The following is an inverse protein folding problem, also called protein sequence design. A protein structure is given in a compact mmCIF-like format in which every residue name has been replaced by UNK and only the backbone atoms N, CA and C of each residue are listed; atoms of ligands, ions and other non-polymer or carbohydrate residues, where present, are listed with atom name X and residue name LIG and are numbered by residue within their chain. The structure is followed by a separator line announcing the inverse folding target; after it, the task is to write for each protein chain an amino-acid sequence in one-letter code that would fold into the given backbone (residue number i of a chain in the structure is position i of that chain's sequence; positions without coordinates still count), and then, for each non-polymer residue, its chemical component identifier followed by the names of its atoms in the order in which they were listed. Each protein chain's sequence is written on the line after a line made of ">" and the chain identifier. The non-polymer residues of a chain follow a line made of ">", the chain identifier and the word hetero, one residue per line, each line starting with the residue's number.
data_IF_344460193776
#
_entry.id   IF_344460193776
#
_cell.length_a   1.000
_cell.length_b   1.000
_cell.length_c   1.000
_cell.angle_alpha   90.00
_cell.angle_beta   90.00
_cell.angle_gamma   90.00
#
_symmetry.space_group_name_H-M   'P 1'
#
loop_
_entity.id
_entity.type
_entity.pdbx_description
1 polymer ?
#
# COMPACT_ATOMS: atom_id res chain seq x y z
N UNK A 1 -33.99 -20.57 -25.68
CA UNK A 1 -33.01 -18.85 -25.25
C UNK A 1 -32.97 -19.02 -23.88
N UNK A 2 -31.95 -19.58 -23.28
CA UNK A 2 -31.65 -19.44 -21.79
C UNK A 2 -30.74 -18.02 -21.18
N UNK A 3 -31.61 -16.83 -20.69
CA UNK A 3 -30.51 -15.75 -20.26
C UNK A 3 -29.67 -16.55 -18.86
N UNK A 4 -28.22 -16.25 -18.85
CA UNK A 4 -27.65 -16.96 -17.59
C UNK A 4 -27.61 -14.97 -16.89
N UNK A 5 -27.81 -15.02 -15.81
CA UNK A 5 -27.68 -13.62 -14.97
C UNK A 5 -26.38 -14.39 -14.07
N UNK A 6 -25.66 -13.67 -14.12
CA UNK A 6 -24.35 -13.53 -13.34
C UNK A 6 -24.25 -13.06 -12.64
N UNK A 7 -24.50 -13.05 -10.86
CA UNK A 7 -24.13 -11.42 -10.17
C UNK A 7 -22.80 -11.72 -9.51
N UNK A 8 -22.06 -10.53 -9.92
CA UNK A 8 -20.90 -9.61 -9.30
C UNK A 8 -20.73 -10.18 -7.70
N UNK A 9 -19.44 -9.60 -7.60
CA UNK A 9 -18.87 -10.58 -5.90
C UNK A 9 -18.46 -9.00 -5.51
N UNK A 10 -19.42 -8.29 -5.22
CA UNK A 10 -19.22 -7.33 -4.08
C UNK A 10 -19.02 -7.94 -3.07
N UNK A 11 -17.73 -8.13 -2.17
CA UNK A 11 -17.66 -8.16 -0.73
C UNK A 11 -16.94 -7.06 -0.36
N UNK A 12 -17.88 -6.43 0.84
CA UNK A 12 -17.64 -5.06 1.24
C UNK A 12 -17.53 -5.60 2.93
N UNK A 13 -16.54 -5.01 3.58
CA UNK A 13 -16.24 -5.39 4.71
C UNK A 13 -14.95 -4.01 5.50
N UNK A 14 -16.02 -2.69 5.48
CA UNK A 14 -15.36 -2.09 5.99
C UNK A 14 -15.55 -2.08 7.79
N UNK A 15 -14.40 -1.61 8.98
CA UNK A 15 -15.04 -1.78 10.58
C UNK A 15 -15.19 -0.11 10.73
N UNK A 16 -16.73 0.30 11.28
CA UNK A 16 -16.31 1.41 11.94
C UNK A 16 -18.03 1.84 12.75
N UNK A 17 -17.24 1.67 13.95
CA UNK A 17 -18.43 1.19 15.21
C UNK A 17 -18.57 1.84 16.42
N UNK A 18 -17.96 3.49 16.93
CA UNK A 18 -18.48 4.22 17.90
C UNK A 18 -17.46 4.50 18.92
N UNK A 19 -17.25 5.94 19.22
CA UNK A 19 -17.45 6.05 20.94
C UNK A 19 -16.35 6.94 21.30
N UNK A 20 -16.47 8.28 21.19
CA UNK A 20 -16.00 9.45 21.91
C UNK A 20 -15.86 9.18 23.15
N UNK A 21 -14.74 9.67 24.28
CA UNK A 21 -14.96 10.42 25.12
C UNK A 21 -13.13 10.61 25.89
N UNK A 22 -12.87 11.28 26.43
CA UNK A 22 -11.34 11.82 26.62
C UNK A 22 -10.36 11.18 27.34
N UNK A 23 -9.21 11.33 26.75
CA UNK A 23 -8.13 10.71 27.51
C UNK A 23 -6.86 11.65 27.42
N UNK A 24 -6.20 11.98 28.48
CA UNK A 24 -5.01 12.66 27.74
C UNK A 24 -4.03 12.17 27.13
N UNK A 25 -3.17 12.55 26.29
CA UNK A 25 -2.10 11.52 25.59
C UNK A 25 -0.89 11.26 26.84
N UNK A 26 -0.68 9.73 26.33
CA UNK A 26 0.44 9.25 27.21
C UNK A 26 1.80 9.59 26.32
N UNK A 27 2.90 10.08 26.82
CA UNK A 27 3.77 9.61 26.42
C UNK A 27 4.77 8.32 27.21
N UNK A 28 4.75 7.36 26.26
CA UNK A 28 5.50 6.26 26.45
C UNK A 28 5.53 4.77 26.70
N UNK A 29 6.10 3.95 26.47
CA UNK A 29 7.16 3.70 26.41
C UNK A 29 7.51 2.79 25.16
N UNK A 30 9.05 2.79 24.80
CA UNK A 30 9.16 1.97 24.19
C UNK A 30 9.12 0.49 24.62
N UNK A 31 8.62 -0.38 23.38
CA UNK A 31 8.28 -1.85 23.45
C UNK A 31 9.10 -2.58 22.39
N UNK A 32 10.29 -3.78 23.38
CA UNK A 32 11.22 -4.27 22.63
C UNK A 32 10.37 -5.19 21.45
N UNK A 33 10.98 -5.19 20.05
CA UNK A 33 10.60 -5.95 19.03
C UNK A 33 11.76 -6.94 19.58
N UNK A 34 11.04 -8.11 19.47
CA UNK A 34 12.04 -9.52 19.65
C UNK A 34 13.14 -9.88 18.78
N UNK A 35 14.38 -9.72 19.02
CA UNK A 35 15.81 -9.94 18.38
C UNK A 35 15.50 -10.90 18.48
N UNK A 36 15.15 -11.04 16.47
CA UNK A 36 14.96 -12.43 15.81
C UNK A 36 16.61 -12.41 15.22
N UNK A 37 17.34 -13.74 15.90
CA UNK A 37 18.56 -13.69 15.52
C UNK A 37 18.80 -14.38 13.93
N UNK A 38 19.36 -13.79 13.07
CA UNK A 38 20.06 -14.00 11.89
C UNK A 38 20.68 -14.92 12.05
N UNK A 39 20.43 -16.37 11.13
CA UNK A 39 21.04 -17.58 10.61
C UNK A 39 22.15 -17.08 9.28
N UNK A 40 23.34 -16.79 9.46
CA UNK A 40 24.33 -16.64 8.42
C UNK A 40 24.18 -18.03 7.87
N UNK A 41 23.26 -17.99 5.89
CA UNK A 41 23.78 -18.74 5.48
C UNK A 41 23.92 -18.29 3.73
N UNK A 42 24.91 -17.44 3.41
CA UNK A 42 25.34 -17.01 2.11
C UNK A 42 25.71 -18.66 1.46
N UNK A 43 24.75 -18.94 0.86
CA UNK A 43 24.48 -20.07 -0.11
C UNK A 43 24.05 -19.71 -1.70
N UNK A 44 24.61 -18.78 -2.21
CA UNK A 44 24.94 -18.76 -3.69
C UNK A 44 24.16 -19.68 -4.55
N UNK A 45 23.03 -19.63 -5.46
CA UNK A 45 22.76 -20.51 -6.50
C UNK A 45 24.06 -20.93 -7.78
N UNK A 46 24.22 -22.06 -7.66
CA UNK A 46 25.28 -22.08 -8.96
C UNK A 46 24.39 -22.33 -10.27
N UNK A 47 25.21 -21.27 -11.27
CA UNK A 47 24.08 -21.85 -12.58
C UNK A 47 24.90 -22.67 -13.35
N UNK A 48 24.01 -23.18 -14.52
CA UNK A 48 25.21 -23.99 -15.75
C UNK A 48 26.43 -23.33 -16.17
N UNK A 49 26.78 -22.23 -16.02
CA UNK A 49 27.74 -21.49 -16.40
C UNK A 49 29.13 -21.58 -15.08
N UNK A 50 28.75 -22.04 -13.96
CA UNK A 50 29.61 -21.93 -12.68
C UNK A 50 29.64 -20.74 -11.98
N UNK A 51 28.69 -19.34 -12.53
CA UNK A 51 28.74 -18.09 -12.00
C UNK A 51 27.70 -18.59 -10.93
N UNK A 52 27.75 -18.02 -9.60
CA UNK A 52 27.45 -17.87 -8.40
C UNK A 52 26.08 -16.53 -8.84
N UNK A 53 25.04 -17.07 -8.46
CA UNK A 53 23.58 -16.01 -8.53
C UNK A 53 23.97 -15.60 -6.65
N UNK A 54 23.91 -14.01 -6.72
CA UNK A 54 23.65 -13.66 -5.49
C UNK A 54 22.62 -14.11 -4.75
N UNK A 55 22.33 -13.98 -3.59
CA UNK A 55 21.34 -14.42 -2.52
C UNK A 55 19.96 -14.20 -2.96
N UNK A 56 19.89 -12.77 -2.68
CA UNK A 56 19.21 -11.78 -2.89
C UNK A 56 18.70 -11.58 -4.63
N UNK A 57 19.20 -12.15 -5.32
CA UNK A 57 18.82 -12.45 -6.90
C UNK A 57 18.20 -13.83 -6.79
N UNK A 58 18.15 -14.57 -5.95
CA UNK A 58 17.67 -15.63 -6.26
C UNK A 58 16.12 -15.90 -6.38
N UNK A 59 15.13 -16.48 -7.58
CA UNK A 59 13.88 -16.25 -7.39
C UNK A 59 13.13 -17.04 -6.55
N UNK A 60 12.49 -16.68 -5.89
CA UNK A 60 11.64 -17.70 -4.43
C UNK A 60 10.21 -17.13 -4.27
N UNK A 61 9.25 -18.26 -4.55
CA UNK A 61 7.89 -17.92 -3.98
C UNK A 61 7.19 -16.42 -3.45
N UNK A 62 6.64 -15.57 -3.34
CA UNK A 62 6.76 -14.62 -2.58
C UNK A 62 5.87 -14.86 -1.46
N UNK A 63 6.41 -14.79 -0.41
CA UNK A 63 5.33 -14.55 1.11
C UNK A 63 4.88 -13.42 1.72
N UNK A 64 4.07 -13.32 3.08
CA UNK A 64 4.46 -12.43 3.92
C UNK A 64 5.54 -11.53 4.70
N UNK A 65 6.54 -12.92 4.73
CA UNK A 65 7.75 -12.97 5.59
C UNK A 65 8.80 -12.48 5.12
N UNK A 66 8.68 -12.21 3.51
CA UNK A 66 9.76 -12.02 2.56
C UNK A 66 9.18 -10.57 2.26
N UNK A 67 8.39 -10.31 2.09
CA UNK A 67 7.69 -8.66 2.36
C UNK A 67 8.03 -7.91 3.22
N UNK A 68 8.23 -8.46 4.51
CA UNK A 68 7.86 -8.09 6.10
C UNK A 68 10.11 -8.00 6.04
N UNK A 69 11.10 -9.03 5.58
CA UNK A 69 12.15 -8.85 5.31
C UNK A 69 12.73 -7.73 4.83
N UNK A 70 11.91 -7.48 3.32
CA UNK A 70 12.10 -6.57 2.70
C UNK A 70 11.68 -4.82 3.23
N UNK A 71 10.94 -4.87 4.14
CA UNK A 71 10.41 -3.74 4.49
C UNK A 71 11.40 -2.97 5.70
N UNK A 72 11.92 -4.25 6.35
CA UNK A 72 12.66 -4.25 7.82
C UNK A 72 14.64 -3.88 6.72
N UNK A 73 14.77 -4.79 5.63
CA UNK A 73 15.97 -4.13 5.42
C UNK A 73 16.49 -2.59 4.97
N UNK A 74 14.90 -2.08 4.94
CA UNK A 74 14.46 -0.49 4.27
C UNK A 74 14.98 0.57 5.27
N UNK A 75 14.63 -0.33 6.69
CA UNK A 75 14.30 0.48 7.82
C UNK A 75 13.15 0.78 7.66
N UNK A 76 11.55 0.62 7.43
CA UNK A 76 10.30 0.57 7.37
C UNK A 76 9.72 0.50 8.52
N UNK A 77 8.94 0.85 8.95
CA UNK A 77 8.14 0.37 9.97
C UNK A 77 6.96 -0.02 9.77
N UNK A 78 6.60 -1.27 9.92
CA UNK A 78 5.53 -1.97 9.46
C UNK A 78 4.50 -2.38 11.10
N UNK A 79 2.97 -2.60 10.76
CA UNK A 79 2.15 -3.70 11.99
C UNK A 79 1.56 -4.25 10.57
N UNK A 80 0.88 -5.37 11.14
CA UNK A 80 0.31 -6.38 10.59
C UNK A 80 -1.13 -6.06 11.45
N UNK A 81 -2.32 -6.11 10.09
CA UNK A 81 -3.46 -5.45 10.56
C UNK A 81 -4.99 -6.62 10.63
N UNK A 82 -5.68 -6.68 11.02
CA UNK A 82 -6.75 -7.85 11.26
C UNK A 82 -6.80 -8.89 10.16
N UNK A 83 -6.63 -8.59 9.21
CA UNK A 83 -6.74 -9.53 7.76
C UNK A 83 -5.25 -9.96 7.50
N UNK A 84 -4.10 -9.68 8.09
CA UNK A 84 -3.23 -10.37 7.97
C UNK A 84 -1.77 -9.68 7.51
N UNK A 85 -2.53 -8.69 6.96
CA UNK A 85 -1.53 -7.63 5.62
C UNK A 85 -0.57 -6.80 6.55
N UNK A 86 0.59 -6.61 5.94
CA UNK A 86 1.35 -5.68 6.40
C UNK A 86 0.99 -4.09 5.54
N UNK A 87 1.21 -3.16 6.50
CA UNK A 87 0.27 -1.54 6.65
C UNK A 87 1.41 -0.87 7.47
N UNK A 88 1.36 0.41 7.07
CA UNK A 88 2.22 1.32 7.98
C UNK A 88 1.97 2.82 7.10
N UNK A 89 2.60 4.17 7.52
CA UNK A 89 2.54 5.71 7.52
C UNK A 89 3.64 5.42 6.95
N UNK A 90 3.71 6.10 5.66
CA UNK A 90 4.92 6.80 5.24
C UNK A 90 4.33 8.26 4.67
N UNK A 91 5.29 9.90 4.78
CA UNK A 91 5.00 10.58 5.18
C UNK A 91 3.61 11.20 5.20
N UNK A 92 3.24 10.42 6.44
CA UNK A 92 1.98 10.28 7.08
C UNK A 92 0.15 9.51 5.80
N UNK A 93 0.96 9.14 5.06
CA UNK A 93 0.16 8.66 4.28
C UNK A 93 0.22 6.68 4.38
N UNK A 94 -1.10 6.22 4.39
CA UNK A 94 -1.27 4.73 4.91
C UNK A 94 -0.99 3.89 3.56
N UNK A 95 -0.10 3.44 3.89
CA UNK A 95 0.05 2.11 2.80
C UNK A 95 -0.17 0.68 2.99
N UNK A 96 -0.59 -0.57 2.80
CA UNK A 96 -0.84 -1.89 2.94
C UNK A 96 0.36 -2.60 1.46
N UNK A 97 0.21 -3.93 2.01
CA UNK A 97 1.38 -5.04 1.01
C UNK A 97 0.59 -6.32 1.53
N UNK A 98 0.37 -6.71 0.29
CA UNK A 98 -0.61 -7.66 0.18
C UNK A 98 -0.55 -8.88 -0.39
N UNK A 99 0.02 -9.91 -0.10
CA UNK A 99 -0.28 -11.03 -2.05
C UNK A 99 -1.84 -11.59 -1.67
N UNK A 100 -2.37 -11.11 -2.91
CA UNK A 100 -3.91 -11.67 -2.86
C UNK A 100 -3.85 -12.37 -3.81
N UNK A 101 -4.30 -13.21 -3.02
CA UNK A 101 -4.58 -15.16 -3.92
C UNK A 101 -3.38 -15.91 -4.43
N UNK A 102 -2.41 -15.90 -3.47
CA UNK A 102 -0.98 -16.04 -3.78
C UNK A 102 -0.63 -15.90 -5.18
N UNK A 103 -0.97 -15.14 -5.81
CA UNK A 103 -1.21 -14.37 -7.22
C UNK A 103 -0.72 -13.33 -7.92
N UNK A 104 -1.03 -12.00 -7.44
CA UNK A 104 -0.53 -10.52 -6.85
C UNK A 104 0.17 -9.93 -6.37
N UNK A 105 1.13 -9.25 -6.20
CA UNK A 105 1.38 -8.50 -4.91
C UNK A 105 1.09 -7.00 -5.04
N UNK A 106 0.68 -6.40 -4.37
CA UNK A 106 -0.31 -5.25 -4.39
C UNK A 106 0.62 -4.47 -3.46
N UNK A 107 0.65 -3.20 -3.94
CA UNK A 107 1.64 -1.86 -2.95
C UNK A 107 -0.15 -1.08 -2.82
N UNK A 108 -0.79 -0.62 -1.63
CA UNK A 108 -2.16 -0.31 -1.71
C UNK A 108 -1.66 1.20 -0.89
N UNK A 109 -1.90 2.06 -1.35
CA UNK A 109 -1.75 3.79 -0.58
C UNK A 109 -3.10 4.64 -0.71
N UNK A 110 -3.55 5.07 0.59
CA UNK A 110 -4.63 5.60 0.78
C UNK A 110 -4.36 7.02 1.07
N UNK A 111 -4.67 8.20 0.34
CA UNK A 111 -4.74 9.87 0.52
C UNK A 111 -5.48 9.69 2.08
N UNK A 112 -4.28 10.22 2.89
CA UNK A 112 -4.41 10.61 4.38
C UNK A 112 -5.79 11.85 4.58
N UNK A 113 -6.09 11.98 3.90
CA UNK A 113 -7.85 12.65 3.35
C UNK A 113 -8.58 12.60 2.96
N UNK A 114 -9.64 12.72 3.13
CA UNK A 114 -11.24 12.50 2.47
C UNK A 114 -12.13 13.67 1.77
N UNK A 115 -12.04 13.27 0.50
CA UNK A 115 -13.26 14.07 -0.13
C UNK A 115 -14.42 14.02 0.52
N UNK A 116 -14.98 15.12 0.22
CA UNK A 116 -17.35 15.03 0.35
C UNK A 116 -17.12 14.90 -1.09
N UNK A 117 -19.04 13.95 -0.91
CA UNK A 117 -19.23 13.79 -2.20
C UNK A 117 -19.74 14.65 -2.59
N UNK A 118 -19.58 16.23 -2.44
CA UNK A 118 -19.93 17.05 -3.59
C UNK A 118 -18.70 17.09 -4.41
N UNK A 119 -17.89 16.91 -3.84
CA UNK A 119 -16.74 17.09 -4.90
C UNK A 119 -16.04 15.53 -5.53
N UNK A 120 -17.13 14.43 -5.78
CA UNK A 120 -16.72 13.44 -6.22
C UNK A 120 -16.06 13.66 -7.71
N UNK A 121 -17.56 14.23 -8.37
CA UNK A 121 -16.57 14.93 -9.86
C UNK A 121 -15.27 14.99 -10.33
N UNK A 122 -15.00 16.17 -9.31
CA UNK A 122 -13.27 16.90 -9.45
C UNK A 122 -12.22 16.20 -9.28
N UNK A 123 -12.59 14.28 -8.02
CA UNK A 123 -11.69 13.69 -7.96
C UNK A 123 -11.57 12.40 -8.98
N UNK A 124 -12.81 12.53 -9.36
CA UNK A 124 -13.06 11.63 -10.47
C UNK A 124 -12.30 11.66 -11.62
N UNK A 125 -12.18 13.20 -12.18
CA UNK A 125 -11.78 13.33 -13.10
C UNK A 125 -9.95 14.04 -12.82
N UNK A 126 -9.85 14.42 -12.18
CA UNK A 126 -8.30 13.67 -11.31
C UNK A 126 -7.71 12.56 -11.25
N UNK A 127 -8.58 11.68 -11.03
CA UNK A 127 -7.82 9.99 -10.80
C UNK A 127 -8.14 9.61 -12.46
N UNK A 128 -8.86 10.03 -13.40
CA UNK A 128 -9.10 10.01 -14.78
C UNK A 128 -7.62 10.45 -15.53
N UNK A 129 -7.54 11.81 -15.36
CA UNK A 129 -6.56 12.77 -16.22
C UNK A 129 -5.19 11.91 -15.76
N UNK A 130 -4.88 11.42 -14.26
CA UNK A 130 -3.76 10.62 -13.61
C UNK A 130 -3.59 9.21 -14.51
N UNK A 131 -4.65 8.47 -14.25
CA UNK A 131 -4.30 7.13 -15.52
C UNK A 131 -4.26 7.28 -16.57
N UNK A 132 -4.99 8.58 -17.13
CA UNK A 132 -4.76 8.00 -19.08
C UNK A 132 -3.51 9.15 -19.80
N UNK A 133 -2.77 9.99 -18.48
CA UNK A 133 -0.98 10.23 -18.52
C UNK A 133 -0.20 9.81 -18.07
N UNK A 134 -0.11 8.44 -17.00
CA UNK A 134 0.50 8.40 -16.15
C UNK A 134 0.28 6.76 -16.05
N UNK A 135 1.42 5.50 -16.74
CA UNK A 135 1.22 4.14 -16.46
C UNK A 135 0.91 3.40 -14.85
N UNK A 136 1.84 4.34 -14.22
CA UNK A 136 1.15 3.91 -12.54
C UNK A 136 1.50 5.02 -11.79
N UNK A 137 0.82 4.31 -10.35
CA UNK A 137 0.14 3.97 -10.03
C UNK A 137 -1.29 3.80 -10.89
N UNK A 138 -1.88 2.80 -10.21
CA UNK A 138 -3.70 3.00 -10.79
C UNK A 138 -4.46 3.42 -9.83
N UNK A 139 -4.46 4.89 -10.15
CA UNK A 139 -5.28 5.48 -9.07
C UNK A 139 -7.27 5.54 -9.37
N UNK A 140 -7.68 5.43 -8.04
CA UNK A 140 -9.74 4.91 -8.10
C UNK A 140 -10.33 5.62 -6.89
N UNK A 141 -11.39 5.85 -6.80
CA UNK A 141 -12.10 6.57 -5.89
C UNK A 141 -12.54 5.27 -4.89
N UNK A 142 -12.84 5.14 -3.54
CA UNK A 142 -13.94 4.67 -2.97
C UNK A 142 -14.94 5.67 -2.15
N UNK A 143 -16.27 5.33 -2.59
CA UNK A 143 -17.22 6.14 -1.60
C UNK A 143 -17.52 5.16 -1.20
N UNK A 144 -18.05 5.62 0.79
CA UNK A 144 -18.20 5.55 1.45
C UNK A 144 -19.94 5.83 2.28
N UNK A 145 -20.54 4.55 2.89
CA UNK A 145 -22.35 5.06 3.44
C UNK A 145 -22.37 6.55 3.59
N UNK A 146 -21.63 6.85 4.34
CA UNK A 146 -21.55 8.51 4.96
C UNK A 146 -20.94 9.63 3.90
N UNK A 147 -20.55 9.14 2.61
CA UNK A 147 -20.61 10.06 1.62
C UNK A 147 -19.03 10.62 1.66
N UNK A 148 -17.99 10.28 3.04
CA UNK A 148 -16.83 10.10 2.33
C UNK A 148 -16.18 9.59 1.41
N UNK A 149 -15.31 10.11 0.46
CA UNK A 149 -14.74 10.02 -0.90
C UNK A 149 -13.16 9.62 -0.78
N UNK A 150 -12.90 8.10 -0.70
CA UNK A 150 -11.29 7.75 -0.52
C UNK A 150 -10.56 7.68 -1.65
N UNK A 151 -9.53 8.73 -1.67
CA UNK A 151 -8.78 8.00 -2.94
C UNK A 151 -7.61 6.88 -2.45
N UNK A 152 -7.70 5.92 -3.90
CA UNK A 152 -6.60 4.92 -3.26
C UNK A 152 -5.96 5.01 -4.27
N UNK A 153 -4.25 4.60 -4.13
CA UNK A 153 -3.68 4.21 -5.46
C UNK A 153 -3.27 2.96 -5.04
N UNK A 154 -3.04 1.81 -6.33
CA UNK A 154 -2.42 0.75 -6.65
C UNK A 154 -1.50 0.13 -7.54
N UNK A 155 -0.60 -0.61 -7.64
CA UNK A 155 0.67 -0.70 -8.19
C UNK A 155 0.13 -2.71 -7.98
N UNK A 156 0.55 -3.17 -8.53
CA UNK A 156 -0.22 -4.69 -8.71
C UNK A 156 1.20 -5.30 -9.78
N UNK A 157 1.93 -6.23 -9.29
CA UNK A 157 2.70 -7.78 -9.68
C UNK A 157 2.11 -8.93 -9.52
N UNK A 158 2.08 -9.59 -10.40
CA UNK A 158 1.75 -10.82 -10.79
C UNK A 158 2.89 -11.67 -10.00
N UNK A 159 2.56 -12.41 -9.24
CA UNK A 159 3.74 -13.18 -8.53
C UNK A 159 4.07 -14.69 -8.45
N UNK A 160 3.37 -15.28 -9.49
CA UNK A 160 3.42 -16.85 -9.92
C UNK A 160 4.81 -17.52 -9.68
N UNK A 161 5.51 -16.88 -10.94
CA UNK A 161 6.71 -16.98 -11.05
C UNK A 161 7.64 -17.30 -9.91
N UNK A 162 7.52 -16.64 -8.28
CA UNK A 162 8.26 -16.21 -7.83
C UNK A 162 8.75 -14.56 -8.09
N UNK A 163 9.51 -13.74 -7.10
CA UNK A 163 10.52 -13.21 -7.40
C UNK A 163 11.75 -13.01 -6.87
N UNK A 164 12.56 -12.07 -7.00
CA UNK A 164 13.65 -12.27 -6.17
C UNK A 164 13.31 -11.28 -4.81
N UNK A 165 14.30 -10.80 -3.82
CA UNK A 165 14.22 -10.02 -2.90
C UNK A 165 14.58 -8.69 -3.25
N UNK A 166 15.34 -8.32 -4.59
CA UNK A 166 15.55 -7.08 -4.81
C UNK A 166 14.50 -6.41 -5.74
N UNK A 167 13.42 -7.69 -6.18
CA UNK A 167 12.68 -7.27 -7.48
C UNK A 167 11.37 -6.93 -6.37
N UNK A 168 11.27 -7.95 -5.16
CA UNK A 168 9.96 -7.44 -3.92
C UNK A 168 10.75 -5.91 -3.59
N UNK A 169 11.82 -5.37 -3.07
CA UNK A 169 12.05 -4.24 -2.90
C UNK A 169 12.03 -3.18 -3.48
N UNK A 170 12.23 -3.42 -4.80
CA UNK A 170 11.71 -2.60 -6.03
C UNK A 170 10.82 -2.32 -6.23
N UNK A 171 9.80 -3.09 -6.63
CA UNK A 171 8.08 -3.05 -6.44
C UNK A 171 7.79 -2.23 -5.26
N UNK A 172 7.84 -2.44 -4.09
CA UNK A 172 7.88 -1.81 -2.72
C UNK A 172 8.33 -0.52 -3.02
N UNK A 173 9.30 0.29 -3.55
CA UNK A 173 9.98 1.16 -3.45
C UNK A 173 8.83 1.94 -4.93
N UNK A 174 8.56 1.31 -5.86
CA UNK A 174 7.61 2.26 -7.28
C UNK A 174 6.64 2.42 -6.43
N UNK A 175 5.80 1.31 -5.33
CA UNK A 175 4.61 1.33 -5.11
C UNK A 175 4.48 2.78 -3.91
N UNK A 176 5.13 2.80 -2.84
CA UNK A 176 4.94 3.75 -2.34
C UNK A 176 5.80 5.41 -2.91
N UNK A 177 6.55 5.42 -3.72
CA UNK A 177 7.26 6.34 -4.27
C UNK A 177 5.64 6.89 -5.71
N UNK A 178 5.50 5.83 -6.35
CA UNK A 178 4.36 6.31 -7.06
C UNK A 178 2.88 7.01 -6.09
N UNK A 179 2.58 5.96 -5.56
CA UNK A 179 1.11 6.42 -4.21
C UNK A 179 2.12 8.19 -4.12
N UNK A 180 2.65 8.52 -3.49
CA UNK A 180 3.13 9.48 -2.70
C UNK A 180 3.18 10.69 -3.87
N UNK A 181 3.46 10.64 -5.07
CA UNK A 181 3.33 11.87 -6.37
C UNK A 181 1.74 11.74 -6.41
N UNK A 182 0.76 10.60 -6.39
CA UNK A 182 -0.50 10.92 -6.76
C UNK A 182 -1.10 11.95 -5.80
N UNK A 183 -0.91 11.78 -4.24
CA UNK A 183 -1.41 12.24 -3.04
C UNK A 183 -0.52 13.72 -2.68
N UNK A 184 0.62 13.94 -3.26
CA UNK A 184 1.04 15.10 -3.27
C UNK A 184 0.57 15.99 -4.40
N UNK A 185 -0.11 16.06 -5.77
CA UNK A 185 -0.70 16.52 -6.26
C UNK A 185 -2.29 16.50 -5.81
N UNK A 186 -2.73 15.67 -5.03
CA UNK A 186 -3.76 15.94 -4.64
C UNK A 186 -3.84 16.80 -3.43
N UNK A 187 -2.67 16.56 -2.38
CA UNK A 187 -2.68 18.26 -1.92
C UNK A 187 -2.90 19.14 -2.15
N UNK A 188 -2.22 19.81 -3.01
CA UNK A 188 -1.89 20.90 -3.68
C UNK A 188 -3.10 20.96 -4.67
N UNK A 189 -4.35 20.18 -4.77
CA UNK A 189 -5.50 20.48 -5.51
C UNK A 189 -6.24 20.79 -4.06
N UNK A 190 -6.21 20.20 -3.21
CA UNK A 190 -6.92 19.88 -2.10
C UNK A 190 -5.67 20.98 -0.77
N UNK A 191 -5.26 22.35 -0.49
CA UNK A 191 -4.49 22.40 0.30
C UNK A 191 -5.30 22.96 1.48
N UNK A 192 -4.42 22.27 2.58
CA UNK A 192 -4.71 22.44 4.16
C UNK A 192 -5.37 23.82 4.27
N UNK A 193 -6.73 23.38 4.41
CA UNK A 193 -7.52 25.38 5.00
C UNK A 193 -6.72 25.10 7.04
N UNK A 194 -5.99 24.79 7.08
CA UNK A 194 -5.23 25.17 8.95
C UNK A 194 -4.24 25.82 8.16
N UNK A 195 -3.78 25.54 7.16
CA UNK A 195 -2.63 26.07 6.52
C UNK A 195 -2.46 27.66 5.91
N UNK A 196 -3.53 27.63 5.63
CA UNK A 196 -4.07 28.72 4.68
C UNK A 196 -3.85 30.37 5.81
N UNK A 197 -3.06 30.77 5.37
CA UNK A 197 -2.97 32.13 6.33
C UNK A 197 -4.50 33.27 5.18
N UNK A 198 -5.06 33.29 5.95
CA UNK A 198 -6.20 34.24 5.94
C UNK A 198 -5.52 35.59 6.15
N UNK A 199 -5.20 36.56 4.84
CA UNK A 199 -4.88 37.84 5.55
C UNK A 199 -6.29 38.50 6.25
N UNK A 200 -6.09 38.71 7.08
CA UNK A 200 -7.29 39.75 7.93
C UNK A 200 -7.13 41.04 7.17
#
# INVERSE_FOLDING_TARGET
>A
MRRSDRPGADDDASPDGAGREGARAPVGPASDAPAASTPDVEAGAVTDTGETVPADEIVLPVTRDRIAASLHRRGYRYLVDERGDLCGLWAYRFFSFAVVRDQVLQVRGRWSRQGSIERLWEILAFTDGWNRERRHPKCYVRVHDDGRVHVLTEVSLPVRTGLSDTQIDHHLAVGLAGGGLVFDALDELYPDPALSQDPS
#
